data_IF_843070708978
#
_entry.id   IF_843070708978
#
_cell.length_a   1.000
_cell.length_b   1.000
_cell.length_c   1.000
_cell.angle_alpha   90.00
_cell.angle_beta   90.00
_cell.angle_gamma   90.00
#
_symmetry.space_group_name_H-M   'P 1'
#
loop_
_entity.id
_entity.type
_entity.pdbx_description
1 polymer ?
#
# COMPACT_ATOMS: atom_id res chain seq x y z
N UNK A 1 -10.97 5.02 -0.62
CA UNK A 1 -10.06 4.61 0.67
C UNK A 1 -9.03 5.43 0.72
N UNK A 2 -9.44 6.41 1.61
CA UNK A 2 -8.38 7.43 1.24
C UNK A 2 -7.00 6.99 1.84
N UNK A 3 -6.81 5.68 3.23
CA UNK A 3 -5.64 5.79 3.53
C UNK A 3 -5.34 4.17 3.33
N UNK A 4 -4.19 3.92 3.12
CA UNK A 4 -3.36 2.51 2.98
C UNK A 4 -2.43 2.35 3.74
N UNK A 5 -1.90 1.02 4.29
CA UNK A 5 -1.05 1.19 5.21
C UNK A 5 -0.61 -0.57 4.34
N UNK A 6 0.91 0.06 4.43
CA UNK A 6 1.47 -1.02 3.50
C UNK A 6 2.92 -1.69 4.25
N UNK A 7 3.00 -2.64 4.24
CA UNK A 7 4.09 -3.27 4.74
C UNK A 7 5.20 -4.11 4.36
N UNK A 8 6.71 -4.30 4.63
CA UNK A 8 7.62 -5.20 3.89
C UNK A 8 8.08 -5.63 4.93
N UNK A 9 8.58 -7.22 5.45
CA UNK A 9 9.92 -7.55 6.03
C UNK A 9 11.17 -7.15 5.53
N UNK A 10 12.32 -6.89 6.39
CA UNK A 10 13.42 -6.92 5.61
C UNK A 10 13.80 -8.40 5.09
N UNK A 11 14.50 -8.25 3.84
CA UNK A 11 15.08 -7.10 3.30
C UNK A 11 14.34 -6.10 2.41
N UNK A 12 14.27 -5.11 2.44
CA UNK A 12 13.02 -4.08 1.86
C UNK A 12 13.64 -4.29 -0.41
N UNK A 13 14.73 -4.90 -0.31
CA UNK A 13 15.19 -5.03 -2.02
C UNK A 13 14.25 -5.96 -2.48
N UNK A 14 13.43 -6.75 -1.90
CA UNK A 14 12.96 -8.15 -2.63
C UNK A 14 10.99 -7.99 -1.69
N UNK A 15 10.50 -8.19 -2.15
CA UNK A 15 8.70 -8.60 -1.64
C UNK A 15 9.12 -10.16 -0.75
N UNK A 16 8.23 -10.34 -0.29
CA UNK A 16 6.52 -9.61 -0.60
C UNK A 16 6.61 -8.56 0.39
N UNK A 17 5.32 -7.78 0.17
CA UNK A 17 4.91 -6.81 0.11
C UNK A 17 3.41 -6.97 0.55
N UNK A 18 2.93 -6.28 1.68
CA UNK A 18 1.54 -6.51 1.89
C UNK A 18 0.62 -5.39 1.61
N UNK A 19 -0.41 -5.43 0.94
CA UNK A 19 -1.06 -4.20 0.66
C UNK A 19 -2.44 -3.55 0.74
N UNK A 20 -2.91 -4.69 2.08
CA UNK A 20 -4.26 -4.69 2.54
C UNK A 20 -4.79 -5.60 3.37
N UNK A 21 -5.99 -5.18 3.90
CA UNK A 21 -6.52 -6.23 4.69
C UNK A 21 -7.50 -6.67 3.75
N UNK A 22 -8.71 -7.76 4.02
CA UNK A 22 -9.31 -8.54 3.50
C UNK A 22 -10.25 -7.83 3.00
N UNK A 23 -10.86 -6.59 3.48
CA UNK A 23 -12.05 -5.30 2.78
C UNK A 23 -11.12 -4.38 2.09
N UNK A 24 -10.17 -4.80 1.58
CA UNK A 24 -9.86 -3.31 1.05
C UNK A 24 -9.87 -3.26 -0.69
N UNK A 25 -10.08 -1.98 -1.28
CA UNK A 25 -10.44 -2.19 -2.53
C UNK A 25 -9.75 -2.59 -3.74
N UNK A 26 -10.57 -3.78 -3.76
CA UNK A 26 -10.30 -4.89 -5.06
C UNK A 26 -10.05 -4.57 -6.49
N UNK A 27 -10.52 -3.51 -7.06
CA UNK A 27 -9.96 -3.03 -7.88
C UNK A 27 -8.12 -2.98 -7.94
N UNK A 28 -8.29 -2.07 -6.59
CA UNK A 28 -6.59 -1.45 -6.36
C UNK A 28 -5.89 -2.34 -6.01
N UNK A 29 -6.42 -3.65 -4.80
CA UNK A 29 -5.34 -4.78 -4.85
C UNK A 29 -5.13 -5.83 -6.25
N UNK A 30 -5.44 -5.47 -7.37
CA UNK A 30 -5.76 -6.29 -8.27
C UNK A 30 -4.56 -5.02 -9.38
N UNK A 31 -4.72 -3.96 -9.18
CA UNK A 31 -3.61 -3.02 -10.26
C UNK A 31 -1.95 -3.62 -9.54
N UNK A 32 -2.45 -3.23 -7.90
CA UNK A 32 -0.92 -3.50 -7.19
C UNK A 32 -0.68 -4.94 -7.54
N UNK A 33 -1.41 -6.47 -8.49
CA UNK A 33 -0.88 -7.47 -8.90
C UNK A 33 -0.68 -8.02 -7.02
N UNK A 34 -1.77 -8.16 -6.10
CA UNK A 34 -1.85 -8.54 -4.95
C UNK A 34 -2.95 -9.11 -4.38
N UNK A 35 -2.99 -10.82 -4.58
CA UNK A 35 -3.60 -12.05 -4.12
C UNK A 35 -4.06 -11.66 -3.01
N UNK A 36 -5.12 -12.15 -2.78
CA UNK A 36 -5.90 -12.50 -1.06
C UNK A 36 -5.32 -14.14 -0.84
N UNK A 37 -4.60 -13.99 0.00
CA UNK A 37 -3.86 -14.81 0.81
C UNK A 37 -4.43 -15.51 2.12
N UNK A 38 -4.59 -16.74 2.37
CA UNK A 38 -4.95 -16.76 3.75
C UNK A 38 -3.71 -17.72 4.95
N UNK A 39 -2.65 -17.10 5.68
CA UNK A 39 -1.66 -17.30 5.98
C UNK A 39 -2.29 -18.39 7.33
N UNK A 40 -1.68 -19.53 7.59
CA UNK A 40 -2.37 -20.81 8.14
C UNK A 40 -1.50 -20.05 9.96
N UNK A 41 -2.52 -20.02 10.67
CA UNK A 41 -2.83 -19.33 12.11
C UNK A 41 -2.89 -18.29 11.92
N UNK A 42 -3.28 -17.73 11.16
CA UNK A 42 -4.31 -16.40 11.01
C UNK A 42 -5.70 -16.39 11.10
N UNK A 43 -6.23 -15.31 11.53
CA UNK A 43 -8.04 -15.79 11.60
C UNK A 43 -8.33 -14.69 10.67
N UNK A 44 -7.47 -13.59 10.01
CA UNK A 44 -7.45 -12.78 9.00
C UNK A 44 -6.78 -13.48 7.55
N UNK A 45 -7.27 -12.56 6.62
CA UNK A 45 -6.79 -12.60 5.11
C UNK A 45 -5.67 -11.45 4.58
N UNK A 46 -5.19 -11.58 4.00
CA UNK A 46 -4.53 -9.83 3.21
C UNK A 46 -3.86 -10.20 1.94
N UNK A 47 -3.58 -9.28 1.77
CA UNK A 47 -3.66 -8.63 -0.02
C UNK A 47 -1.93 -8.65 0.06
N UNK A 48 -1.02 -9.54 -0.53
CA UNK A 48 -0.06 -9.89 -0.95
C UNK A 48 0.33 -9.66 -2.20
N UNK A 49 1.33 -8.76 -2.55
CA UNK A 49 2.44 -8.53 -4.03
C UNK A 49 3.50 -8.83 -3.83
N UNK A 50 4.07 -9.86 -4.66
CA UNK A 50 4.78 -10.34 -4.74
C UNK A 50 6.54 -9.27 -4.70
N UNK A 51 5.58 -7.97 -5.12
CA UNK A 51 6.79 -6.89 -6.33
C UNK A 51 7.58 -6.36 -4.68
N UNK A 52 8.66 -5.62 -4.70
CA UNK A 52 9.69 -5.17 -3.16
C UNK A 52 8.39 -3.90 -3.10
N UNK A 53 8.65 -3.11 -2.06
CA UNK A 53 7.90 -2.12 -0.87
C UNK A 53 7.85 -0.68 -2.33
N UNK A 54 9.43 -0.91 -2.50
CA UNK A 54 9.56 0.76 -3.75
C UNK A 54 8.46 0.38 -5.02
N UNK A 55 7.98 -0.55 -5.93
CA UNK A 55 7.55 -0.96 -6.61
C UNK A 55 5.68 -0.33 -6.44
N UNK A 56 5.68 -1.36 -5.20
CA UNK A 56 3.68 -0.57 -5.22
C UNK A 56 3.86 0.59 -4.50
N UNK A 57 5.15 1.13 -4.02
CA UNK A 57 5.02 2.60 -3.22
C UNK A 57 4.90 3.46 -4.74
N UNK A 58 5.55 3.27 -6.08
CA UNK A 58 5.35 3.69 -6.65
C UNK A 58 4.12 3.48 -7.60
N UNK A 59 3.68 2.26 -7.65
CA UNK A 59 2.29 1.94 -8.37
C UNK A 59 1.32 2.98 -7.67
N UNK A 60 1.10 2.99 -6.25
CA UNK A 60 0.12 3.58 -5.24
C UNK A 60 0.29 5.18 -5.28
N UNK A 61 1.42 5.85 -6.10
CA UNK A 61 1.47 7.19 -6.37
C UNK A 61 1.09 7.54 -7.66
N UNK A 62 0.70 6.62 -8.70
CA UNK A 62 -0.16 6.50 -9.79
C UNK A 62 -1.52 6.92 -9.24
N UNK A 63 -2.14 6.33 -8.80
CA UNK A 63 -3.32 6.29 -7.92
C UNK A 63 -3.25 7.22 -7.27
N UNK A 64 -2.44 8.32 -6.76
CA UNK A 64 -2.75 9.33 -6.27
C UNK A 64 -2.17 9.68 -4.62
N UNK A 65 -1.50 8.54 -3.62
CA UNK A 65 -1.43 8.54 -2.88
C UNK A 65 -0.25 8.87 -2.86
N UNK A 66 0.33 9.65 -1.35
CA UNK A 66 1.36 10.04 -0.63
C UNK A 66 1.65 9.51 0.32
N UNK A 67 3.01 9.12 0.34
CA UNK A 67 3.41 8.52 1.78
C UNK A 67 3.09 9.58 3.00
N UNK A 68 2.51 9.32 3.84
CA UNK A 68 2.62 10.25 4.83
C UNK A 68 3.58 10.23 6.38
N UNK A 69 3.43 8.80 6.39
CA UNK A 69 4.37 8.36 7.42
C UNK A 69 5.25 6.84 6.88
N UNK A 70 6.41 6.67 7.62
CA UNK A 70 6.93 5.13 7.03
C UNK A 70 7.83 4.89 9.31
N UNK A 71 7.28 3.90 9.40
CA UNK A 71 7.77 3.37 10.51
C UNK A 71 8.43 2.10 10.52
N UNK A 72 9.24 1.67 11.54
CA UNK A 72 9.77 0.11 11.33
C UNK A 72 9.37 -0.22 13.01
N UNK A 73 9.27 -1.59 12.95
CA UNK A 73 8.52 -2.70 13.79
C UNK A 73 8.78 -3.87 13.85
N UNK A 74 9.89 -4.23 14.81
CA UNK A 74 10.60 -5.38 14.93
C UNK A 74 11.44 -5.69 13.18
N UNK A 75 11.04 -6.88 12.60
CA UNK A 75 11.55 -7.16 11.22
C UNK A 75 10.77 -6.59 10.20
N UNK A 76 9.63 -5.45 10.50
CA UNK A 76 8.78 -5.21 9.64
C UNK A 76 8.88 -3.50 9.40
N UNK A 77 8.87 -3.33 8.09
CA UNK A 77 8.49 -1.27 7.76
C UNK A 77 7.34 -1.49 7.69
N UNK A 78 6.76 -0.64 7.79
CA UNK A 78 5.44 -0.27 7.50
C UNK A 78 5.29 1.41 6.73
N UNK A 79 4.46 1.86 5.88
CA UNK A 79 4.39 3.10 5.21
C UNK A 79 2.78 3.17 5.28
N UNK A 80 2.19 4.20 6.00
CA UNK A 80 1.26 4.97 5.63
C UNK A 80 0.87 5.50 4.72
N UNK A 81 0.23 5.64 3.88
CA UNK A 81 -0.05 6.51 3.09
C UNK A 81 -1.58 7.01 2.62
N UNK A 82 -1.77 8.11 1.67
CA UNK A 82 -2.77 8.82 1.86
C UNK A 82 -3.36 9.35 0.56
N UNK A 83 -4.48 9.44 -0.16
CA UNK A 83 -5.13 9.97 -1.01
C UNK A 83 -6.32 11.00 -0.71
N UNK A 84 -6.09 12.09 -1.07
CA UNK A 84 -7.27 12.89 -1.08
C UNK A 84 -8.43 13.00 -1.61
N UNK A 85 -9.84 11.97 -1.68
CA UNK A 85 -10.92 12.06 -2.28
C UNK A 85 -11.58 12.83 -2.51
N UNK A 86 -11.57 14.31 -2.34
CA UNK A 86 -11.98 15.47 -2.30
C UNK A 86 -11.46 16.34 -3.48
N UNK A 87 -11.95 15.98 -4.52
CA UNK A 87 -11.75 17.00 -6.08
C UNK A 87 -11.58 18.25 -5.76
N UNK A 88 -11.64 19.36 -4.70
CA UNK A 88 -11.42 20.79 -5.21
C UNK A 88 -9.65 20.48 -4.32
N UNK A 89 -9.35 19.94 -3.88
CA UNK A 89 -7.63 19.59 -3.27
C UNK A 89 -7.22 19.23 -4.47
N UNK A 90 -7.29 18.05 -4.81
CA UNK A 90 -6.83 17.44 -6.15
C UNK A 90 -6.27 18.35 -7.49
N UNK A 91 -7.20 19.18 -7.62
CA UNK A 91 -6.65 20.39 -8.86
C UNK A 91 -5.88 21.49 -8.20
N UNK A 92 -6.25 22.12 -7.12
CA UNK A 92 -4.46 22.31 -6.59
C UNK A 92 -3.04 21.57 -6.59
N UNK A 93 -3.11 20.40 -5.81
CA UNK A 93 -1.92 20.02 -6.05
C UNK A 93 -1.31 19.25 -7.48
N UNK A 94 -2.16 19.54 -8.44
CA UNK A 94 -1.02 19.77 -9.93
C UNK A 94 -0.67 21.05 -10.56
N UNK A 95 -1.35 22.09 -9.87
CA UNK A 95 -0.90 23.96 -9.98
C UNK A 95 0.65 23.80 -9.23
N UNK A 96 0.54 23.04 -8.38
CA UNK A 96 1.77 23.58 -7.67
C UNK A 96 2.85 22.41 -8.11
N UNK A 97 3.46 21.80 -8.95
CA UNK A 97 4.25 21.15 -9.59
C UNK A 97 4.84 21.07 -10.78
#
# INVERSE_FOLDING_TARGET
>A
MPYILISCQIRLASGPTTCGDEFADKELMKYLEAELVHTFGNNFKEHISTNPPRVVLNRLEERGYRVVAATGVGQTLVWTLYKDDNPEIVDKGKADR
#
